data_IF_408069332439
#
_entry.id   IF_408069332439
#
_cell.length_a   1.000
_cell.length_b   1.000
_cell.length_c   1.000
_cell.angle_alpha   90.00
_cell.angle_beta   90.00
_cell.angle_gamma   90.00
#
_symmetry.space_group_name_H-M   'P 1'
#
loop_
_entity.id
_entity.type
_entity.pdbx_description
1 polymer ?
#
# COMPACT_ATOMS: atom_id res chain seq x y z
N UNK A 1 23.67 -40.21 62.55
CA UNK A 1 23.17 -40.23 64.22
C UNK A 1 22.74 -38.02 64.20
N UNK A 2 21.53 -38.30 64.84
CA UNK A 2 20.14 -38.73 64.67
C UNK A 2 19.29 -37.79 64.30
N UNK A 3 18.04 -37.66 63.47
CA UNK A 3 16.91 -38.17 63.77
C UNK A 3 16.16 -36.77 64.21
N UNK A 4 15.38 -36.58 63.54
CA UNK A 4 13.50 -36.49 64.28
C UNK A 4 12.82 -35.50 63.52
N UNK A 5 11.72 -36.14 62.27
CA UNK A 5 10.71 -36.69 63.14
C UNK A 5 9.79 -35.26 63.99
N UNK A 6 8.68 -34.87 63.09
CA UNK A 6 7.35 -35.15 63.42
C UNK A 6 6.37 -34.08 62.54
N UNK A 7 5.89 -34.70 61.35
CA UNK A 7 3.79 -35.17 61.72
C UNK A 7 3.11 -34.18 61.50
N UNK A 8 2.26 -34.35 60.56
CA UNK A 8 0.99 -33.71 60.34
C UNK A 8 -0.14 -34.01 61.04
N UNK A 9 -1.20 -33.70 61.04
CA UNK A 9 -1.86 -34.39 60.67
C UNK A 9 -3.57 -33.60 59.97
N UNK A 10 -3.98 -34.14 58.88
CA UNK A 10 -5.47 -34.43 58.02
C UNK A 10 -6.64 -34.63 59.38
N UNK A 11 -7.64 -33.57 58.52
CA UNK A 11 -8.74 -34.44 58.41
C UNK A 11 -9.88 -33.42 57.78
N UNK A 12 -10.48 -33.59 56.65
CA UNK A 12 -11.45 -34.37 56.53
C UNK A 12 -12.69 -33.20 56.12
N UNK A 13 -13.13 -33.57 55.34
CA UNK A 13 -14.68 -33.48 54.86
C UNK A 13 -16.00 -32.98 55.50
N UNK A 14 -17.00 -32.38 54.36
CA UNK A 14 -18.01 -32.80 54.02
C UNK A 14 -18.86 -32.04 53.10
N UNK A 15 -19.21 -32.45 52.13
CA UNK A 15 -20.39 -32.51 51.54
C UNK A 15 -21.50 -32.07 51.75
N UNK A 16 -22.09 -30.72 51.61
CA UNK A 16 -23.68 -31.09 51.60
C UNK A 16 -24.50 -30.49 50.29
N UNK A 17 -24.95 -31.14 49.66
CA UNK A 17 -26.32 -31.14 48.43
C UNK A 17 -27.27 -31.32 49.20
N UNK A 18 -28.34 -29.46 48.94
CA UNK A 18 -29.69 -29.83 49.34
C UNK A 18 -30.72 -28.75 47.85
N UNK A 19 -30.96 -29.69 46.76
CA UNK A 19 -31.81 -30.19 46.99
C UNK A 19 -33.35 -29.02 46.75
N UNK A 20 -34.07 -28.49 45.72
CA UNK A 20 -35.48 -28.79 45.53
C UNK A 20 -36.18 -27.76 46.18
N UNK A 21 -36.94 -27.17 45.63
CA UNK A 21 -38.57 -26.98 46.08
C UNK A 21 -39.52 -26.11 44.92
N UNK A 22 -40.01 -26.80 44.02
CA UNK A 22 -41.19 -25.98 42.99
C UNK A 22 -42.26 -25.19 43.74
N UNK A 23 -42.72 -24.31 43.50
CA UNK A 23 -44.28 -24.08 43.34
C UNK A 23 -44.46 -23.95 42.39
N UNK A 24 -46.18 -23.98 42.17
CA UNK A 24 -47.05 -24.10 40.65
C UNK A 24 -48.17 -23.12 41.58
N UNK A 25 -48.49 -22.24 40.33
CA UNK A 25 -50.60 -21.30 40.24
C UNK A 25 -50.56 -21.23 41.51
N UNK A 26 -51.17 -19.96 40.77
CA UNK A 26 -52.26 -19.08 40.72
C UNK A 26 -52.71 -18.41 39.85
N UNK A 27 -53.85 -19.41 39.35
CA UNK A 27 -55.24 -18.70 38.18
C UNK A 27 -55.87 -17.74 39.09
N UNK A 28 -56.45 -16.63 38.14
CA UNK A 28 -57.52 -16.00 38.10
C UNK A 28 -57.78 -15.04 36.88
N UNK A 29 -59.06 -15.73 35.90
CA UNK A 29 -59.87 -15.34 35.20
C UNK A 29 -60.01 -13.76 35.67
N UNK A 30 -60.34 -12.65 34.85
CA UNK A 30 -61.28 -11.31 34.50
C UNK A 30 -61.85 -11.62 33.23
N UNK A 31 -63.33 -11.64 33.18
CA UNK A 31 -63.45 -11.46 31.52
C UNK A 31 -63.84 -10.28 31.56
N UNK A 32 -64.02 -9.71 29.99
CA UNK A 32 -64.84 -8.70 29.42
C UNK A 32 -63.81 -7.08 29.00
N UNK A 33 -63.78 -6.93 27.46
CA UNK A 33 -64.85 -6.63 26.77
C UNK A 33 -64.10 -6.68 25.55
N UNK A 34 -64.71 -7.23 24.44
CA UNK A 34 -64.65 -6.98 23.14
C UNK A 34 -64.67 -5.50 22.20
N UNK A 35 -63.72 -5.08 21.80
CA UNK A 35 -63.88 -3.60 21.10
C UNK A 35 -63.07 -4.28 20.12
N UNK A 36 -63.74 -4.81 18.79
CA UNK A 36 -63.51 -4.94 17.74
C UNK A 36 -62.32 -3.84 16.53
N UNK A 37 -61.63 -4.44 16.62
CA UNK A 37 -60.26 -3.81 15.50
C UNK A 37 -60.33 -4.81 14.50
N UNK A 38 -60.86 -3.96 13.21
CA UNK A 38 -60.75 -5.20 12.39
C UNK A 38 -58.92 -4.80 11.60
N UNK A 39 -58.57 -6.32 11.66
CA UNK A 39 -57.15 -6.49 11.25
C UNK A 39 -57.38 -6.04 9.50
N UNK A 40 -56.64 -5.63 8.92
CA UNK A 40 -56.47 -5.15 7.70
C UNK A 40 -55.16 -6.14 7.16
N UNK A 41 -55.20 -7.06 6.30
CA UNK A 41 -54.12 -8.01 6.26
C UNK A 41 -52.73 -7.53 5.86
N UNK A 42 -51.84 -7.25 6.16
CA UNK A 42 -50.36 -6.30 6.57
C UNK A 42 -50.37 -7.00 4.53
N UNK A 43 -50.52 -6.60 4.00
CA UNK A 43 -49.54 -6.87 2.09
C UNK A 43 -48.08 -6.45 2.25
N UNK A 44 -47.40 -7.10 2.48
CA UNK A 44 -45.67 -6.65 2.28
C UNK A 44 -46.02 -5.99 1.26
N UNK A 45 -45.35 -4.76 1.31
CA UNK A 45 -45.07 -3.63 0.20
C UNK A 45 -43.28 -4.53 -0.71
N UNK A 46 -44.20 -5.37 -1.58
CA UNK A 46 -43.34 -5.02 -2.88
C UNK A 46 -42.47 -4.12 -3.30
N UNK A 47 -40.98 -3.96 -2.65
CA UNK A 47 -39.91 -2.61 -3.87
C UNK A 47 -40.49 -2.39 -4.98
N UNK A 48 -41.20 -2.35 -5.84
CA UNK A 48 -41.65 -1.96 -7.04
C UNK A 48 -40.01 -1.24 -7.10
N UNK A 49 -39.08 -1.59 -7.66
CA UNK A 49 -37.71 -1.11 -8.06
C UNK A 49 -38.37 -0.78 -9.60
N UNK A 50 -38.99 0.40 -9.54
CA UNK A 50 -38.84 1.08 -11.15
C UNK A 50 -37.60 1.33 -11.39
N UNK A 51 -37.26 0.83 -12.43
CA UNK A 51 -35.88 1.53 -13.09
C UNK A 51 -35.98 2.96 -13.39
N UNK A 52 -36.27 3.57 -13.02
CA UNK A 52 -36.31 4.85 -13.58
C UNK A 52 -34.61 5.01 -14.13
N UNK A 53 -34.43 4.40 -16.02
CA UNK A 53 -33.31 4.60 -16.18
C UNK A 53 -33.23 6.41 -15.82
N UNK A 54 -31.96 6.50 -15.11
CA UNK A 54 -31.41 7.83 -15.17
C UNK A 54 -30.77 8.29 -16.45
N UNK A 55 -31.71 9.03 -16.99
CA UNK A 55 -30.83 9.22 -17.96
C UNK A 55 -29.42 10.48 -17.35
N UNK A 56 -28.48 8.95 -16.91
CA UNK A 56 -27.09 9.93 -16.69
C UNK A 56 -26.92 10.96 -17.92
N UNK A 57 -27.35 12.16 -17.71
CA UNK A 57 -27.09 13.67 -18.37
C UNK A 57 -25.32 13.84 -18.05
N UNK A 58 -24.60 13.40 -19.57
CA UNK A 58 -23.05 13.89 -19.27
C UNK A 58 -23.01 15.15 -18.52
N UNK A 59 -22.89 15.20 -17.22
CA UNK A 59 -22.00 16.89 -16.51
C UNK A 59 -21.42 17.33 -17.53
N UNK A 60 -22.03 18.38 -18.03
CA UNK A 60 -21.18 19.38 -18.84
C UNK A 60 -20.20 19.82 -18.07
N UNK A 61 -18.92 19.49 -17.98
CA UNK A 61 -17.58 20.16 -18.40
C UNK A 61 -17.48 21.50 -18.38
N UNK A 62 -18.10 21.60 -19.33
CA UNK A 62 -17.90 23.26 -20.38
C UNK A 62 -16.64 23.20 -20.83
N UNK A 63 -16.01 22.91 -21.26
CA UNK A 63 -15.11 22.43 -22.19
C UNK A 63 -14.88 22.08 -23.74
N UNK A 64 -15.97 21.34 -23.95
CA UNK A 64 -16.41 21.07 -25.06
C UNK A 64 -16.21 22.53 -26.19
N UNK A 65 -15.20 22.31 -27.19
CA UNK A 65 -15.22 23.51 -28.26
C UNK A 65 -14.39 24.49 -28.05
N UNK A 66 -13.55 24.12 -26.91
CA UNK A 66 -12.49 25.40 -26.40
C UNK A 66 -11.03 24.72 -26.98
N UNK A 67 -10.39 25.41 -28.04
CA UNK A 67 -9.48 25.42 -28.37
C UNK A 67 -8.13 24.94 -27.32
N UNK A 68 -7.34 23.73 -27.42
CA UNK A 68 -6.22 22.90 -26.98
C UNK A 68 -5.12 23.53 -27.01
N UNK A 69 -4.34 23.66 -25.83
CA UNK A 69 -3.39 24.36 -25.55
C UNK A 69 -2.33 23.09 -26.58
N UNK A 70 -0.52 23.81 -26.59
CA UNK A 70 -0.04 22.60 -27.88
C UNK A 70 0.46 21.63 -26.64
N UNK A 71 0.53 20.31 -27.32
CA UNK A 71 1.42 19.30 -26.46
C UNK A 71 3.10 19.91 -25.67
N UNK A 72 3.05 19.14 -24.66
CA UNK A 72 3.86 19.05 -23.59
C UNK A 72 5.13 18.11 -24.02
N UNK A 73 6.44 18.14 -23.98
CA UNK A 73 7.50 17.17 -23.99
C UNK A 73 8.12 16.96 -22.65
N UNK A 74 8.23 16.12 -22.76
CA UNK A 74 9.06 16.10 -20.87
C UNK A 74 10.68 14.77 -21.81
N UNK A 75 10.90 14.59 -20.22
CA UNK A 75 12.27 13.95 -21.51
C UNK A 75 12.38 12.30 -21.89
N UNK A 76 11.15 11.78 -21.03
CA UNK A 76 10.72 10.38 -21.80
C UNK A 76 9.39 10.49 -21.94
N UNK A 77 8.54 10.93 -21.81
CA UNK A 77 7.34 10.72 -22.32
C UNK A 77 6.88 12.48 -23.56
N UNK A 78 5.78 12.26 -23.82
CA UNK A 78 4.91 13.85 -24.46
C UNK A 78 3.82 13.76 -23.74
N UNK A 79 2.95 14.78 -23.68
CA UNK A 79 1.53 14.92 -23.11
C UNK A 79 0.75 15.99 -24.04
N UNK A 80 -0.26 14.66 -24.73
CA UNK A 80 -1.17 15.49 -25.74
C UNK A 80 -2.24 16.32 -24.91
N UNK A 81 -2.83 17.29 -25.08
CA UNK A 81 -4.01 18.06 -24.10
C UNK A 81 -5.24 17.30 -25.09
N UNK A 82 -6.23 17.09 -24.59
CA UNK A 82 -7.50 16.33 -24.34
C UNK A 82 -8.69 17.11 -23.45
N UNK A 83 -9.89 16.65 -24.45
CA UNK A 83 -10.83 17.56 -23.44
C UNK A 83 -11.42 16.89 -22.52
N UNK A 84 -11.85 17.34 -21.24
CA UNK A 84 -12.33 16.50 -19.99
C UNK A 84 -13.53 15.44 -19.99
N UNK A 85 -13.96 15.36 -21.19
CA UNK A 85 -14.99 14.64 -21.71
C UNK A 85 -14.28 13.07 -22.41
N UNK A 86 -13.12 13.01 -22.43
CA UNK A 86 -11.96 12.34 -22.99
C UNK A 86 -11.53 11.46 -21.78
N UNK A 87 -11.96 11.66 -20.54
CA UNK A 87 -11.16 11.14 -19.24
C UNK A 87 -12.31 9.57 -18.88
N UNK A 88 -11.89 8.74 -18.55
CA UNK A 88 -13.05 7.91 -18.78
C UNK A 88 -13.45 7.85 -17.59
N UNK A 89 -14.82 7.60 -17.10
CA UNK A 89 -15.41 7.73 -15.81
C UNK A 89 -14.83 8.98 -14.51
N UNK A 90 -14.18 10.10 -15.00
CA UNK A 90 -13.77 11.06 -14.13
C UNK A 90 -14.82 11.86 -13.29
N UNK A 91 -16.26 11.47 -13.44
CA UNK A 91 -17.11 11.85 -13.08
C UNK A 91 -17.80 11.19 -12.17
N UNK A 92 -16.98 9.56 -11.68
CA UNK A 92 -17.71 8.67 -11.02
C UNK A 92 -16.74 8.28 -9.72
N UNK A 93 -15.06 9.20 -9.75
CA UNK A 93 -14.41 9.07 -8.95
C UNK A 93 -14.79 9.91 -7.42
N UNK A 94 -14.43 9.25 -6.13
CA UNK A 94 -14.23 9.91 -4.80
C UNK A 94 -13.37 10.51 -4.86
N UNK A 95 -13.77 12.08 -5.25
CA UNK A 95 -12.49 12.83 -4.86
C UNK A 95 -11.94 12.93 -3.93
N UNK A 96 -12.69 13.17 -2.78
CA UNK A 96 -12.24 13.43 -1.36
C UNK A 96 -10.99 12.13 -0.63
N UNK A 97 -11.10 11.00 -1.45
CA UNK A 97 -10.41 10.27 -0.87
C UNK A 97 -8.55 10.58 -1.88
N UNK A 98 -8.58 11.22 -2.91
CA UNK A 98 -7.49 11.72 -3.70
C UNK A 98 -7.05 13.29 -2.88
N UNK A 99 -7.89 13.70 -2.14
CA UNK A 99 -7.83 15.04 -1.43
C UNK A 99 -6.51 14.92 -0.53
N UNK A 100 -7.23 13.54 0.28
CA UNK A 100 -5.82 13.51 1.59
C UNK A 100 -4.65 12.88 1.32
N UNK A 101 -4.27 12.62 -0.22
CA UNK A 101 -3.04 12.52 -0.78
C UNK A 101 -2.44 14.22 -1.07
N UNK A 102 -3.38 14.89 -1.91
CA UNK A 102 -3.26 16.37 -2.21
C UNK A 102 -2.74 16.81 -1.31
N UNK A 103 -3.62 17.18 -0.03
CA UNK A 103 -2.99 17.63 0.97
C UNK A 103 -1.44 17.28 1.95
N UNK A 104 -1.15 15.92 1.63
CA UNK A 104 0.29 15.68 2.02
C UNK A 104 1.14 16.41 1.05
N UNK A 105 1.00 16.17 -0.09
CA UNK A 105 1.32 16.96 -1.45
C UNK A 105 2.18 18.33 -0.43
N UNK A 106 0.69 19.22 -0.13
CA UNK A 106 0.90 20.30 0.46
C UNK A 106 1.60 20.67 1.73
N UNK A 107 1.88 19.54 2.32
CA UNK A 107 3.13 19.74 3.45
C UNK A 107 4.39 19.74 3.04
N UNK A 108 4.74 20.01 2.27
CA UNK A 108 5.87 19.68 1.52
C UNK A 108 5.60 20.17 -0.15
N UNK A 109 5.46 21.84 -0.25
CA UNK A 109 5.01 22.11 -1.75
C UNK A 109 6.12 22.11 -2.58
N UNK A 110 6.12 21.45 -3.84
CA UNK A 110 6.50 21.57 -4.83
C UNK A 110 6.29 22.65 -5.82
N UNK A 111 7.36 23.13 -6.59
CA UNK A 111 7.12 24.74 -7.36
C UNK A 111 6.11 24.56 -7.90
N UNK A 112 5.46 23.56 -8.59
CA UNK A 112 3.86 22.95 -9.38
C UNK A 112 2.71 22.88 -8.62
N UNK A 113 2.85 22.77 -7.40
CA UNK A 113 1.47 22.75 -6.90
C UNK A 113 1.00 23.85 -5.49
N UNK A 114 2.71 24.56 -5.22
CA UNK A 114 2.69 25.37 -4.25
C UNK A 114 1.52 26.65 -4.07
N UNK A 115 1.10 27.33 -4.92
CA UNK A 115 0.11 28.03 -5.08
C UNK A 115 -1.14 27.71 -5.01
N UNK A 116 -1.30 26.45 -5.07
CA UNK A 116 -2.64 25.95 -5.22
C UNK A 116 -3.17 25.21 -3.90
N UNK A 117 -2.09 25.14 -3.05
CA UNK A 117 -2.41 24.40 -1.51
C UNK A 117 -3.22 25.23 -0.50
N UNK A 118 -3.67 26.75 -0.58
CA UNK A 118 -3.87 27.17 -0.24
C UNK A 118 -5.78 26.88 -0.19
N UNK A 119 -6.24 26.98 -1.86
CA UNK A 119 -7.47 26.15 -2.43
C UNK A 119 -7.92 24.91 -1.86
N UNK A 120 -6.97 23.78 -2.09
CA UNK A 120 -6.36 22.57 -1.57
C UNK A 120 -6.77 22.19 -0.34
N UNK A 121 -6.32 23.26 0.93
CA UNK A 121 -6.56 23.43 2.07
C UNK A 121 -8.42 23.20 2.23
N UNK A 122 -8.70 24.56 1.81
CA UNK A 122 -9.86 25.37 1.85
C UNK A 122 -11.26 24.31 1.43
N UNK A 123 -10.77 23.23 0.41
CA UNK A 123 -11.43 22.40 -0.87
C UNK A 123 -11.46 20.62 0.35
N UNK A 124 -10.78 20.82 1.18
CA UNK A 124 -10.52 19.38 2.09
C UNK A 124 -12.20 19.14 2.33
N UNK A 125 -12.86 20.03 2.91
CA UNK A 125 -14.16 19.87 3.29
C UNK A 125 -15.25 20.06 2.38
N UNK A 126 -14.77 20.42 1.15
CA UNK A 126 -16.13 20.49 0.01
C UNK A 126 -16.72 19.50 -0.56
N UNK A 127 -17.47 19.12 -0.99
CA UNK A 127 -18.36 18.11 -1.45
C UNK A 127 -17.30 17.74 -3.23
N UNK A 128 -17.27 16.60 -3.46
CA UNK A 128 -16.54 15.90 -4.72
C UNK A 128 -16.98 16.96 -5.92
N UNK A 129 -18.61 17.55 -6.22
CA UNK A 129 -18.81 18.39 -7.63
C UNK A 129 -18.19 19.72 -7.13
N UNK A 130 -18.11 20.32 -6.37
CA UNK A 130 -16.91 21.42 -5.77
C UNK A 130 -15.48 21.00 -5.91
N UNK A 131 -15.71 20.01 -5.57
CA UNK A 131 -13.86 19.61 -5.46
C UNK A 131 -13.24 19.54 -7.41
N UNK A 132 -14.33 18.82 -8.18
CA UNK A 132 -14.33 18.54 -9.49
C UNK A 132 -14.61 19.49 -10.74
N UNK A 133 -15.46 20.82 -9.98
CA UNK A 133 -15.28 22.00 -10.75
C UNK A 133 -14.08 22.54 -10.24
N UNK A 134 -13.41 22.61 -9.25
CA UNK A 134 -12.49 23.32 -9.02
C UNK A 134 -11.32 23.12 -10.00
N UNK A 135 -11.35 21.30 -10.23
CA UNK A 135 -10.27 20.46 -10.44
C UNK A 135 -9.99 21.00 -12.36
N UNK A 136 -11.31 21.26 -13.07
CA UNK A 136 -11.56 21.61 -14.10
C UNK A 136 -11.53 22.82 -14.40
N UNK A 137 -11.94 23.85 -13.69
CA UNK A 137 -11.51 25.25 -13.72
C UNK A 137 -9.64 25.79 -14.00
N UNK A 138 -8.83 25.06 -12.98
CA UNK A 138 -7.44 24.98 -12.47
C UNK A 138 -6.79 24.18 -13.35
N UNK A 139 -7.01 22.91 -14.10
CA UNK A 139 -6.13 21.98 -14.77
C UNK A 139 -6.40 21.91 -16.48
N UNK A 140 -5.38 21.90 -16.91
CA UNK A 140 -5.92 20.87 -17.96
C UNK A 140 -5.27 19.17 -18.34
N UNK A 141 -6.15 18.61 -18.61
CA UNK A 141 -5.84 17.28 -18.96
C UNK A 141 -4.97 17.23 -20.07
N UNK A 142 -4.24 16.26 -19.80
CA UNK A 142 -2.84 15.68 -20.93
C UNK A 142 -2.71 14.35 -21.02
N UNK A 143 -3.15 14.13 -21.89
CA UNK A 143 -3.00 12.15 -22.09
C UNK A 143 -1.54 12.41 -22.02
N UNK A 144 -0.80 11.02 -21.29
CA UNK A 144 0.35 10.72 -21.79
C UNK A 144 0.89 9.96 -22.49
N UNK A 145 1.54 9.67 -23.19
CA UNK A 145 2.43 8.97 -24.17
C UNK A 145 3.43 8.79 -24.00
N UNK A 146 4.49 7.91 -25.02
CA UNK A 146 5.39 7.76 -24.89
C UNK A 146 5.93 8.56 -25.74
N UNK A 147 7.20 8.53 -26.44
CA UNK A 147 7.97 9.28 -27.34
C UNK A 147 7.41 8.94 -29.14
N UNK A 148 6.83 7.64 -29.06
CA UNK A 148 6.73 6.66 -30.84
C UNK A 148 4.74 6.82 -30.39
N UNK A 149 4.50 7.77 -29.86
CA UNK A 149 2.92 8.23 -29.26
C UNK A 149 2.02 6.70 -28.96
N UNK A 150 2.80 5.99 -28.39
CA UNK A 150 1.70 5.18 -27.83
C UNK A 150 1.81 5.79 -25.87
N UNK A 151 0.10 5.45 -25.81
CA UNK A 151 -0.76 5.84 -24.70
C UNK A 151 -0.74 4.79 -23.92
N UNK A 152 -0.78 3.56 -24.20
CA UNK A 152 -0.93 1.94 -23.26
C UNK A 152 0.46 1.79 -22.55
N UNK A 153 1.02 1.72 -21.51
CA UNK A 153 1.54 1.04 -20.76
C UNK A 153 1.59 0.38 -19.64
N UNK A 154 2.06 0.17 -18.67
CA UNK A 154 2.27 -0.50 -17.49
C UNK A 154 1.48 -0.60 -16.29
N UNK A 155 0.50 -1.06 -15.33
CA UNK A 155 0.44 -0.54 -13.93
C UNK A 155 0.81 -2.22 -13.07
N UNK A 156 2.00 -1.80 -12.26
CA UNK A 156 1.94 -3.32 -11.25
C UNK A 156 1.44 -2.03 -9.90
N UNK A 157 1.12 -2.65 -8.48
CA UNK A 157 1.21 -2.13 -7.47
C UNK A 157 2.15 -3.18 -6.47
N UNK A 158 2.62 -2.16 -5.50
CA UNK A 158 2.94 -2.50 -4.07
C UNK A 158 2.63 -1.96 -2.89
N UNK A 159 2.96 -2.44 -1.68
CA UNK A 159 2.89 -2.49 -0.72
C UNK A 159 3.73 -2.25 0.36
N UNK A 160 3.19 -1.79 1.65
CA UNK A 160 4.40 -1.92 3.21
C UNK A 160 4.01 -2.91 3.53
N UNK A 161 4.99 -4.54 3.69
CA UNK A 161 4.60 -5.59 4.35
C UNK A 161 5.05 -5.50 5.81
N UNK A 162 4.46 -6.44 6.36
CA UNK A 162 4.57 -6.12 8.28
C UNK A 162 4.93 -7.47 8.57
N UNK A 163 6.25 -7.44 9.27
CA UNK A 163 6.44 -8.54 9.96
C UNK A 163 7.30 -8.35 11.22
N UNK A 164 7.08 -9.98 11.59
CA UNK A 164 7.72 -9.81 13.07
C UNK A 164 9.63 -9.82 13.40
N UNK A 165 10.21 -9.20 13.87
CA UNK A 165 11.58 -9.23 13.85
C UNK A 165 11.91 -9.28 15.98
N UNK A 166 12.95 -9.69 15.74
CA UNK A 166 13.74 -9.51 17.04
C UNK A 166 14.81 -8.76 17.21
N UNK A 167 15.26 -7.60 18.04
CA UNK A 167 16.04 -6.84 18.33
C UNK A 167 17.77 -7.56 18.08
N UNK A 168 17.29 -9.21 18.46
CA UNK A 168 19.09 -9.42 18.66
C UNK A 168 18.84 -10.93 17.73
N UNK A 169 20.10 -11.40 17.35
CA UNK A 169 20.00 -12.69 16.33
C UNK A 169 19.29 -14.23 17.89
N UNK A 170 18.71 -14.87 17.20
CA UNK A 170 18.21 -16.26 17.88
C UNK A 170 18.06 -17.38 16.79
N UNK A 171 18.24 -18.15 17.26
CA UNK A 171 18.04 -19.30 15.80
C UNK A 171 16.76 -19.37 14.73
N UNK A 172 15.75 -18.59 15.49
CA UNK A 172 14.41 -18.66 14.78
C UNK A 172 14.75 -17.15 14.10
N UNK A 173 14.99 -16.11 14.57
CA UNK A 173 15.16 -14.88 14.31
C UNK A 173 16.57 -14.21 13.26
N UNK A 174 17.41 -14.95 12.46
CA UNK A 174 18.74 -15.35 12.12
C UNK A 174 19.04 -14.27 10.64
N UNK A 175 17.80 -13.62 10.00
CA UNK A 175 18.06 -12.93 9.08
C UNK A 175 18.37 -11.39 9.56
N UNK A 176 19.17 -10.73 8.87
CA UNK A 176 19.78 -9.06 9.35
C UNK A 176 18.82 -8.56 8.41
N UNK A 177 18.58 -7.43 8.93
CA UNK A 177 18.26 -6.27 8.29
C UNK A 177 19.20 -5.00 8.67
N UNK A 178 19.53 -4.98 7.74
CA UNK A 178 20.60 -3.43 7.68
C UNK A 178 20.52 -1.81 7.82
N UNK A 179 21.02 -1.16 8.43
CA UNK A 179 21.52 -0.15 8.25
C UNK A 179 22.27 0.55 7.23
N UNK A 180 22.78 1.75 7.09
CA UNK A 180 23.51 1.85 6.07
C UNK A 180 24.88 1.82 6.30
N UNK A 181 25.82 0.52 5.89
CA UNK A 181 26.97 0.70 6.14
C UNK A 181 28.37 1.71 5.68
N UNK A 182 29.15 1.77 6.57
CA UNK A 182 30.56 3.18 6.33
C UNK A 182 30.60 2.18 4.60
N UNK A 183 31.15 3.08 4.17
CA UNK A 183 31.48 3.39 2.39
C UNK A 183 30.22 2.88 1.86
N UNK A 184 28.80 2.67 1.83
CA UNK A 184 28.00 3.16 0.83
C UNK A 184 27.74 4.18 0.65
N UNK A 185 28.14 5.03 -1.24
CA UNK A 185 28.05 6.15 -1.66
C UNK A 185 26.70 6.27 -2.51
N UNK A 186 25.91 6.69 -3.01
CA UNK A 186 25.19 7.24 -3.92
C UNK A 186 25.80 7.29 -4.97
N UNK A 187 25.49 6.48 -6.13
CA UNK A 187 25.89 6.29 -7.66
C UNK A 187 27.38 5.55 -7.79
N UNK A 188 27.46 4.50 -6.49
CA UNK A 188 28.73 4.11 -6.37
C UNK A 188 28.52 2.53 -6.73
N UNK A 189 28.98 1.88 -7.17
CA UNK A 189 28.72 0.03 -6.98
C UNK A 189 29.04 -0.24 -5.25
N UNK A 190 28.32 -0.88 -4.69
CA UNK A 190 28.92 -1.40 -3.16
C UNK A 190 28.47 -3.43 -3.61
N UNK A 191 29.15 -3.57 -2.76
CA UNK A 191 29.02 -4.97 -2.01
C UNK A 191 27.94 -5.77 -2.74
N UNK A 192 27.60 -6.76 -3.86
CA UNK A 192 26.45 -8.04 -3.98
C UNK A 192 26.00 -8.67 -2.77
N UNK A 193 24.58 -9.03 -2.88
CA UNK A 193 24.26 -9.83 -2.12
C UNK A 193 24.57 -10.87 -1.49
N UNK A 194 25.16 -11.35 -2.64
CA UNK A 194 25.97 -12.63 -2.45
C UNK A 194 27.37 -12.56 -1.75
N UNK A 195 28.36 -11.58 -2.28
CA UNK A 195 29.41 -10.83 -1.24
C UNK A 195 29.06 -10.54 -0.16
N UNK A 196 27.93 -9.90 0.57
CA UNK A 196 27.71 -9.69 1.44
C UNK A 196 27.42 -10.83 2.95
N UNK A 197 26.97 -12.14 2.21
CA UNK A 197 27.28 -13.26 2.96
C UNK A 197 28.11 -14.25 2.82
N UNK A 198 29.07 -14.20 2.07
CA UNK A 198 30.30 -15.13 1.51
C UNK A 198 31.77 -14.42 1.86
N UNK A 199 32.22 -12.81 1.45
CA UNK A 199 33.21 -12.37 1.62
C UNK A 199 33.21 -11.63 2.75
N UNK A 200 34.80 -12.22 3.48
CA UNK A 200 35.21 -11.46 4.99
C UNK A 200 34.99 -10.26 4.92
N UNK A 201 35.41 -9.42 4.08
CA UNK A 201 35.70 -8.09 3.77
C UNK A 201 34.42 -7.25 4.19
N UNK A 202 33.18 -8.09 3.03
CA UNK A 202 31.98 -7.59 3.02
C UNK A 202 31.02 -7.52 4.42
N UNK A 203 31.50 -8.97 5.11
CA UNK A 203 30.74 -9.18 6.33
C UNK A 203 31.25 -8.34 7.59
N UNK A 204 32.48 -7.81 7.76
CA UNK A 204 33.34 -7.23 8.67
C UNK A 204 33.00 -5.72 8.50
N UNK A 205 32.04 -5.32 7.40
CA UNK A 205 31.62 -3.54 6.78
C UNK A 205 30.38 -3.59 7.39
N UNK A 206 29.55 -4.42 7.18
CA UNK A 206 28.02 -5.24 8.51
C UNK A 206 27.81 -5.26 9.59
N UNK A 207 28.88 -5.24 9.96
CA UNK A 207 28.75 -5.27 11.99
C UNK A 207 28.75 -4.18 12.21
N UNK A 208 27.45 -4.32 13.39
CA UNK A 208 27.18 -3.75 13.86
C UNK A 208 25.81 -2.15 13.30
N UNK A 209 25.72 -2.80 11.85
CA UNK A 209 24.87 -1.93 11.00
C UNK A 209 23.38 -2.30 11.17
N UNK A 210 23.48 -3.71 12.02
CA UNK A 210 21.97 -4.88 11.92
C UNK A 210 21.16 -3.68 12.26
N UNK A 211 19.48 -3.78 12.11
CA UNK A 211 18.61 -2.81 13.17
C UNK A 211 17.65 -4.42 13.61
N UNK A 212 17.50 -4.61 13.00
CA UNK A 212 16.64 -6.14 13.29
C UNK A 212 16.75 -7.75 12.86
N UNK A 213 16.90 -8.07 13.24
CA UNK A 213 16.36 -9.90 12.70
C UNK A 213 15.25 -10.65 12.56
N UNK A 214 15.06 -10.86 11.15
CA UNK A 214 13.77 -11.50 11.00
C UNK A 214 13.78 -13.37 10.85
N UNK A 215 12.81 -13.85 10.78
CA UNK A 215 12.94 -15.21 10.67
C UNK A 215 13.34 -15.74 9.28
N UNK A 216 12.60 -15.24 8.05
CA UNK A 216 12.37 -15.96 7.15
C UNK A 216 12.94 -14.59 5.69
N UNK A 217 13.98 -15.26 5.06
CA UNK A 217 14.99 -14.53 4.01
C UNK A 217 14.10 -14.04 2.98
N UNK A 218 12.95 -14.98 2.56
CA UNK A 218 11.89 -14.27 1.48
C UNK A 218 11.21 -13.03 1.99
N UNK A 219 11.03 -13.03 3.27
CA UNK A 219 10.25 -12.11 3.82
C UNK A 219 11.35 -10.60 3.46
N UNK A 220 12.60 -10.94 4.33
CA UNK A 220 13.59 -10.14 3.99
C UNK A 220 13.79 -9.41 2.85
N UNK A 221 13.43 -10.08 1.50
CA UNK A 221 13.90 -9.92 -0.02
C UNK A 221 13.00 -9.16 -0.53
N UNK A 222 11.35 -9.65 0.56
CA UNK A 222 9.90 -8.31 -0.32
C UNK A 222 10.29 -7.01 0.33
N UNK A 223 10.48 -7.31 1.59
CA UNK A 223 10.74 -5.70 2.29
C UNK A 223 11.64 -5.44 1.63
N UNK A 224 12.69 -5.39 1.46
CA UNK A 224 13.82 -4.93 0.48
C UNK A 224 13.48 -4.41 -1.35
N UNK A 225 12.36 -5.24 -1.61
CA UNK A 225 11.91 -4.78 -2.69
C UNK A 225 10.75 -4.06 -2.81
N UNK A 226 10.01 -4.08 -1.82
CA UNK A 226 8.96 -3.07 -1.67
C UNK A 226 9.65 -1.55 -0.97
N UNK A 227 10.55 -1.57 -0.48
CA UNK A 227 11.84 -0.25 -0.02
C UNK A 227 11.53 -0.23 1.21
N UNK A 228 10.18 -0.52 1.95
CA UNK A 228 10.14 -0.34 3.28
C UNK A 228 8.87 -1.04 4.20
N UNK A 229 9.25 -1.46 5.09
CA UNK A 229 7.79 -2.24 6.03
C UNK A 229 7.84 -1.40 7.26
N UNK A 230 7.05 -1.91 8.20
CA UNK A 230 6.24 -2.50 9.37
C UNK A 230 6.87 -3.61 9.92
N UNK A 231 7.68 -3.28 11.62
CA UNK A 231 8.24 -4.22 11.68
C UNK A 231 7.79 -4.66 13.33
N UNK A 232 6.87 -4.91 13.97
CA UNK A 232 6.93 -5.73 14.85
C UNK A 232 8.20 -6.02 15.65
N UNK A 233 9.22 -5.31 17.02
CA UNK A 233 10.30 -5.76 17.07
C UNK A 233 9.93 -5.92 18.74
N UNK A 234 10.41 -7.51 18.88
CA UNK A 234 10.62 -7.83 20.57
C UNK A 234 11.81 -7.17 20.77
N UNK A 235 11.97 -6.84 21.98
CA UNK A 235 13.64 -6.07 22.29
C UNK A 235 13.79 -7.26 23.33
N UNK A 236 15.31 -7.25 23.74
CA UNK A 236 16.05 -8.06 25.30
C UNK A 236 15.26 -8.24 25.93
N UNK A 237 14.60 -7.03 26.63
CA UNK A 237 13.94 -7.58 27.84
C UNK A 237 12.40 -7.58 27.54
N UNK A 238 12.20 -8.17 26.24
CA UNK A 238 10.43 -8.89 26.10
C UNK A 238 9.95 -7.86 25.71
N UNK A 239 9.85 -6.38 25.71
CA UNK A 239 8.94 -5.59 25.27
C UNK A 239 8.59 -5.47 23.80
N UNK A 240 7.58 -5.24 23.11
CA UNK A 240 7.24 -5.02 21.90
C UNK A 240 6.31 -3.79 21.57
N UNK A 241 6.95 -3.40 20.70
CA UNK A 241 6.59 -2.35 19.72
C UNK A 241 6.57 -2.51 18.37
N UNK A 242 5.99 -1.11 17.88
CA UNK A 242 6.28 -1.05 16.35
C UNK A 242 7.23 -0.38 15.96
N UNK A 243 8.04 -0.31 14.46
CA UNK A 243 8.81 0.38 13.85
C UNK A 243 8.41 0.83 12.48
N UNK A 244 8.91 1.58 11.70
CA UNK A 244 9.20 1.29 10.52
C UNK A 244 10.35 1.38 9.90
N UNK A 245 10.70 0.11 9.04
CA UNK A 245 11.96 0.21 8.51
C UNK A 245 11.85 1.00 7.29
N UNK A 246 12.24 2.52 7.23
CA UNK A 246 12.03 3.52 5.99
C UNK A 246 13.67 2.91 4.63
N UNK A 247 13.33 3.45 3.61
CA UNK A 247 14.53 3.18 2.54
C UNK A 247 15.91 4.55 3.23
N UNK A 248 16.82 3.89 3.11
CA UNK A 248 17.94 4.91 3.35
C UNK A 248 18.60 4.87 1.97
N UNK A 249 19.35 3.87 1.43
CA UNK A 249 20.10 3.68 0.64
C UNK A 249 19.93 2.00 -0.35
N UNK A 250 20.40 1.90 -0.94
CA UNK A 250 20.96 0.86 -1.53
C UNK A 250 22.54 0.27 -1.76
N UNK A 251 22.98 -0.78 -2.42
CA UNK A 251 23.96 -1.03 -2.60
C UNK A 251 24.73 -0.41 -4.51
N UNK A 252 23.44 -0.03 -5.00
CA UNK A 252 23.45 0.28 -6.20
C UNK A 252 23.81 -0.61 -7.03
N UNK A 253 23.68 -2.07 -6.74
CA UNK A 253 23.33 -3.34 -7.66
C UNK A 253 22.25 -2.80 -8.54
N UNK A 254 22.54 -3.55 -9.68
CA UNK A 254 20.66 -3.34 -10.70
C UNK A 254 19.71 -4.62 -9.95
N UNK A 255 18.70 -4.10 -10.17
CA UNK A 255 18.05 -4.89 -9.82
C UNK A 255 17.86 -6.15 -10.58
N UNK A 256 17.77 -7.38 -10.14
CA UNK A 256 17.24 -8.59 -10.80
C UNK A 256 16.04 -9.59 -10.39
N UNK A 257 15.48 -9.77 -11.06
CA UNK A 257 14.01 -10.50 -10.54
C UNK A 257 14.19 -12.02 -10.28
N UNK A 258 13.74 -12.06 -8.86
CA UNK A 258 13.77 -13.78 -8.54
C UNK A 258 12.91 -14.37 -9.44
N UNK A 259 11.42 -14.21 -9.91
CA UNK A 259 10.53 -14.16 -10.48
C UNK A 259 11.46 -14.89 -11.70
N UNK A 260 12.26 -14.25 -12.48
CA UNK A 260 12.94 -14.23 -13.73
C UNK A 260 13.71 -15.94 -13.40
N UNK A 261 14.32 -15.89 -12.17
CA UNK A 261 15.61 -16.60 -11.94
C UNK A 261 14.54 -17.92 -11.75
N UNK A 262 13.48 -17.71 -11.49
CA UNK A 262 12.58 -19.52 -10.61
C UNK A 262 12.27 -19.33 -12.20
N UNK A 263 11.73 -18.63 -13.44
CA UNK A 263 11.39 -19.24 -14.59
C UNK A 263 12.51 -19.65 -15.38
N UNK A 264 13.70 -19.54 -15.26
CA UNK A 264 14.30 -19.82 -16.03
C UNK A 264 15.28 -20.87 -15.86
N UNK A 265 15.44 -21.14 -14.11
CA UNK A 265 16.44 -22.28 -13.86
C UNK A 265 15.15 -23.26 -12.59
N UNK A 266 13.85 -23.42 -12.92
CA UNK A 266 13.42 -24.15 -12.24
C UNK A 266 12.07 -24.63 -13.23
N UNK A 267 11.31 -25.39 -13.14
CA UNK A 267 9.88 -25.71 -13.15
C UNK A 267 8.92 -25.56 -12.87
N UNK A 268 8.97 -24.46 -12.13
CA UNK A 268 8.48 -23.60 -10.96
C UNK A 268 7.47 -22.61 -11.86
N UNK A 269 5.81 -22.71 -11.49
CA UNK A 269 5.23 -21.46 -12.22
C UNK A 269 4.56 -20.49 -11.38
N UNK A 270 4.38 -20.87 -10.21
CA UNK A 270 3.67 -19.68 -9.05
C UNK A 270 4.47 -18.95 -8.64
N UNK A 271 4.44 -17.91 -9.19
CA UNK A 271 4.70 -16.56 -9.04
C UNK A 271 4.45 -15.13 -8.32
N UNK A 272 3.11 -15.74 -7.40
CA UNK A 272 3.05 -14.86 -6.34
C UNK A 272 3.93 -15.20 -5.20
N UNK A 273 4.07 -13.85 -3.69
CA UNK A 273 5.04 -14.13 -2.97
C UNK A 273 4.23 -15.12 -1.95
N UNK A 274 3.69 -15.58 -1.91
CA UNK A 274 3.37 -17.26 -1.21
C UNK A 274 3.94 -18.04 -1.55
N UNK A 275 3.47 -17.87 -3.34
CA UNK A 275 3.98 -19.49 -3.89
C UNK A 275 5.51 -19.35 -3.82
N UNK A 276 6.63 -18.31 -4.26
CA UNK A 276 7.82 -18.13 -3.90
C UNK A 276 8.59 -18.29 -2.48
N UNK A 277 7.86 -18.11 -1.18
CA UNK A 277 7.90 -18.90 -0.06
C UNK A 277 7.21 -20.46 -0.33
N UNK A 278 6.23 -20.60 -0.69
CA UNK A 278 6.24 -22.03 -0.81
C UNK A 278 7.73 -23.07 -1.65
N UNK A 279 7.83 -22.46 -2.95
CA UNK A 279 8.88 -22.97 -3.49
C UNK A 279 10.65 -22.76 -2.71
N UNK A 280 10.71 -22.15 -1.80
CA UNK A 280 11.72 -21.41 -1.20
C UNK A 280 11.82 -22.76 0.09
N UNK A 281 10.27 -22.72 0.84
CA UNK A 281 10.60 -24.10 1.47
C UNK A 281 10.27 -25.49 1.43
N UNK A 282 10.45 -25.50 0.45
CA UNK A 282 10.57 -27.36 -0.67
C UNK A 282 11.94 -27.41 -1.58
N UNK A 283 12.76 -26.50 -1.15
CA UNK A 283 14.24 -25.74 -1.52
C UNK A 283 14.78 -25.54 -1.33
N UNK A 284 15.33 -25.62 0.19
CA UNK A 284 16.11 -25.04 1.18
C UNK A 284 17.60 -24.88 0.62
N UNK A 285 17.94 -25.56 0.38
CA UNK A 285 19.41 -26.24 -0.36
C UNK A 285 19.63 -24.93 -1.80
N UNK A 286 19.02 -24.22 -2.31
CA UNK A 286 18.93 -23.62 -3.44
C UNK A 286 18.38 -21.97 -2.98
N UNK A 287 17.86 -21.72 -2.07
CA UNK A 287 17.21 -20.58 -1.69
C UNK A 287 18.14 -19.44 -1.99
N UNK A 288 19.43 -19.70 -1.45
CA UNK A 288 20.36 -18.54 -1.41
C UNK A 288 20.89 -18.16 -2.85
N UNK A 289 20.66 -19.00 -3.79
CA UNK A 289 20.90 -19.05 -4.83
C UNK A 289 19.88 -18.23 -5.76
N UNK A 290 18.75 -18.81 -5.43
CA UNK A 290 17.76 -17.42 -5.80
C UNK A 290 17.95 -16.40 -5.19
N UNK A 291 18.08 -16.22 -4.26
CA UNK A 291 18.27 -14.67 -3.16
C UNK A 291 19.15 -13.86 -4.09
N UNK A 292 20.28 -14.73 -4.19
CA UNK A 292 21.68 -14.10 -4.79
C UNK A 292 21.37 -13.86 -6.62
N UNK A 293 20.57 -14.07 -6.41
CA UNK A 293 20.06 -13.63 -8.65
C UNK A 293 19.72 -12.49 -8.43
N UNK A 294 19.55 -11.69 -7.20
CA UNK A 294 19.25 -10.26 -6.77
C UNK A 294 20.46 -10.12 -6.45
N UNK A 295 21.16 -8.85 -7.32
CA UNK A 295 22.31 -8.56 -6.46
C UNK A 295 21.78 -7.23 -5.51
N UNK A 296 20.61 -6.34 -5.89
CA UNK A 296 20.75 -5.71 -5.05
C UNK A 296 20.42 -5.52 -3.65
N UNK A 297 20.65 -4.74 -2.29
CA UNK A 297 20.15 -5.00 -1.50
C UNK A 297 19.63 -2.99 -0.63
N UNK A 298 18.55 -3.62 -0.51
CA UNK A 298 18.12 -1.84 0.36
C UNK A 298 18.45 -1.80 1.69
N UNK A 299 19.08 -0.94 1.94
CA UNK A 299 19.62 -0.64 3.88
C UNK A 299 18.58 0.72 4.06
N UNK A 300 17.92 0.36 5.92
CA UNK A 300 16.77 0.90 6.21
C UNK A 300 17.43 1.91 6.61
N UNK A 301 16.37 2.85 7.77
CA UNK A 301 16.82 3.51 8.47
C UNK A 301 15.42 3.19 9.70
N UNK A 302 15.72 3.11 10.87
CA UNK A 302 14.34 3.00 11.94
C UNK A 302 13.80 4.09 11.89
N UNK A 303 12.38 4.06 12.28
CA UNK A 303 11.32 5.61 12.24
C UNK A 303 10.52 4.94 13.23
N UNK A 304 10.20 5.69 14.32
CA UNK A 304 8.87 5.17 15.19
C UNK A 304 7.60 5.09 14.53
N UNK A 305 6.75 4.13 14.73
CA UNK A 305 5.85 4.03 14.80
C UNK A 305 4.61 4.71 15.46
N UNK A 306 4.09 5.38 15.31
CA UNK A 306 2.89 5.86 16.23
C UNK A 306 1.36 5.33 15.81
N UNK A 307 0.21 5.24 16.79
CA UNK A 307 -1.36 4.79 16.37
C UNK A 307 -1.64 5.85 15.28
N UNK A 308 -1.47 6.75 15.52
CA UNK A 308 -1.59 7.99 14.50
C UNK A 308 -0.83 7.91 12.90
N UNK A 309 -0.08 6.51 12.86
CA UNK A 309 0.13 6.56 11.29
C UNK A 309 0.12 5.23 10.60
N UNK A 310 -1.16 4.90 11.53
CA UNK A 310 -2.15 3.63 11.13
C UNK A 310 -2.64 3.94 9.44
N UNK A 311 -3.12 4.68 9.56
CA UNK A 311 -3.56 5.04 7.89
C UNK A 311 -2.33 5.70 7.15
N UNK A 312 -1.36 6.34 7.28
CA UNK A 312 0.06 6.76 6.66
C UNK A 312 0.93 5.65 6.09
N UNK A 313 1.10 5.91 4.73
CA UNK A 313 2.47 5.08 4.03
C UNK A 313 3.16 5.19 4.43
N UNK A 314 4.80 4.94 3.91
CA UNK A 314 6.16 5.35 4.09
C UNK A 314 5.85 6.65 3.15
N UNK A 315 7.45 7.20 3.52
CA UNK A 315 7.68 8.69 2.40
C UNK A 315 8.24 8.30 1.53
N UNK A 316 7.33 9.00 0.52
CA UNK A 316 7.42 8.18 -0.85
C UNK A 316 8.84 9.22 -1.25
N UNK A 317 9.44 9.58 -2.81
CA UNK A 317 10.37 10.41 -3.31
C UNK A 317 9.61 11.71 -3.01
N UNK A 318 8.70 11.89 -3.29
CA UNK A 318 8.32 13.50 -3.44
C UNK A 318 8.58 14.17 -1.75
N UNK A 319 8.73 13.10 -0.64
CA UNK A 319 8.68 13.68 0.70
C UNK A 319 7.93 13.65 1.78
N UNK A 320 6.81 12.73 1.70
CA UNK A 320 5.69 13.45 1.94
C UNK A 320 4.87 11.73 1.89
N UNK A 321 4.18 11.40 3.10
CA UNK A 321 3.64 10.52 3.50
C UNK A 321 2.59 9.83 2.66
N UNK A 322 3.08 8.79 1.58
CA UNK A 322 1.78 7.78 0.66
C UNK A 322 0.87 7.35 1.18
N UNK A 323 -0.68 7.99 0.20
CA UNK A 323 -1.88 7.46 0.81
C UNK A 323 -2.06 6.16 0.12
N UNK A 324 -2.68 5.31 0.85
CA UNK A 324 -3.12 3.94 0.27
C UNK A 324 -4.31 4.10 -0.81
N UNK A 325 -4.07 3.39 -2.13
CA UNK A 325 -4.75 3.84 -3.23
C UNK A 325 -5.15 5.03 -3.76
N UNK A 326 -4.56 6.22 -3.49
CA UNK A 326 -4.16 7.33 -4.01
C UNK A 326 -2.58 8.04 -3.99
N UNK A 327 -1.60 7.53 -3.90
CA UNK A 327 -0.83 7.15 -4.46
C UNK A 327 -0.02 6.75 -5.75
N UNK A 328 1.33 7.48 -6.28
CA UNK A 328 1.90 6.43 -6.92
C UNK A 328 3.15 6.43 -7.33
N UNK A 329 3.82 5.24 -7.76
CA UNK A 329 5.18 5.69 -7.93
C UNK A 329 5.51 6.03 -9.41
N UNK A 330 6.32 6.87 -10.02
CA UNK A 330 6.03 6.94 -11.43
C UNK A 330 7.68 7.37 -11.72
N UNK A 331 7.72 7.43 -13.13
CA UNK A 331 9.22 7.85 -13.78
C UNK A 331 9.15 9.33 -13.96
N UNK A 332 10.72 10.43 -12.39
CA UNK A 332 9.99 11.53 -12.41
C UNK A 332 10.45 12.41 -13.84
N UNK A 333 11.65 11.32 -14.82
CA UNK A 333 12.05 12.47 -16.11
C UNK A 333 10.58 11.99 -17.35
N UNK A 334 9.46 11.47 -16.66
CA UNK A 334 8.23 11.37 -17.29
C UNK A 334 6.97 12.42 -16.57
N UNK A 335 6.83 12.17 -15.93
CA UNK A 335 5.70 12.83 -14.70
C UNK A 335 6.43 13.39 -13.63
N UNK A 336 6.59 14.74 -12.88
CA UNK A 336 7.21 15.10 -11.95
C UNK A 336 7.06 14.83 -10.47
N UNK A 337 7.03 15.22 -9.72
CA UNK A 337 6.60 14.70 -8.25
C UNK A 337 5.20 15.89 -7.95
N UNK A 338 4.18 15.69 -7.08
CA UNK A 338 3.62 16.56 -6.82
C UNK A 338 2.17 16.58 -7.84
N UNK A 339 2.15 15.69 -9.15
CA UNK A 339 1.40 16.25 -10.11
C UNK A 339 0.18 15.26 -9.57
N UNK A 340 -1.25 15.59 -9.79
CA UNK A 340 -2.01 15.27 -9.68
C UNK A 340 -2.53 14.35 -11.24
N UNK A 341 -2.65 13.11 -11.08
CA UNK A 341 -2.91 12.11 -12.50
C UNK A 341 -4.29 11.36 -12.31
N UNK A 342 -4.90 11.47 -13.08
CA UNK A 342 -5.86 10.66 -14.00
C UNK A 342 -5.11 9.37 -14.04
N UNK A 343 -5.72 8.16 -13.83
CA UNK A 343 -5.39 6.70 -14.12
C UNK A 343 -6.72 6.05 -13.88
N UNK A 344 -6.11 5.61 -15.39
CA UNK A 344 -7.18 4.04 -15.65
C UNK A 344 -6.30 3.13 -16.34
N UNK A 345 -6.79 1.66 -15.80
CA UNK A 345 -6.57 0.61 -15.87
C UNK A 345 -7.16 -0.69 -15.33
N UNK A 346 -7.89 -1.35 -16.82
CA UNK A 346 -8.29 -2.46 -16.78
C UNK A 346 -8.43 -3.79 -16.69
N UNK A 347 -8.20 -4.81 -15.69
CA UNK A 347 -7.68 -6.15 -16.09
C UNK A 347 -8.95 -7.04 -15.40
N UNK A 348 -8.38 -8.35 -15.83
CA UNK A 348 -9.48 -9.29 -15.12
C UNK A 348 -9.97 -9.04 -13.93
N UNK A 349 -9.05 -9.06 -13.04
CA UNK A 349 -9.61 -8.75 -11.83
C UNK A 349 -9.88 -6.98 -11.20
N UNK A 350 -9.24 -6.42 -11.59
CA UNK A 350 -9.04 -4.92 -10.89
C UNK A 350 -9.47 -3.49 -12.39
N UNK A 351 -10.03 -3.30 -11.61
CA UNK A 351 -10.67 -1.92 -12.38
C UNK A 351 -10.21 -0.50 -11.89
N UNK A 352 -9.79 0.32 -12.54
CA UNK A 352 -8.99 1.22 -11.76
C UNK A 352 -9.49 2.86 -12.16
N UNK A 353 -10.42 3.55 -11.92
CA UNK A 353 -10.41 4.85 -12.54
C UNK A 353 -10.68 5.80 -11.49
N UNK A 354 -9.11 6.66 -10.77
CA UNK A 354 -9.35 7.11 -9.93
C UNK A 354 -8.05 8.49 -10.08
N UNK A 355 -8.52 9.41 -9.54
CA UNK A 355 -7.37 10.85 -9.44
C UNK A 355 -6.29 10.53 -8.06
N UNK A 356 -4.99 9.92 -9.06
CA UNK A 356 -4.17 9.64 -8.19
C UNK A 356 -2.43 10.69 -7.72
N UNK A 357 -1.75 10.80 -7.04
CA UNK A 357 -0.52 11.89 -6.79
C UNK A 357 0.57 11.03 -7.17
N UNK A 358 1.47 11.53 -8.30
CA UNK A 358 2.77 11.72 -8.06
C UNK A 358 3.55 11.63 -6.92
N UNK A 359 3.52 11.11 -5.97
CA UNK A 359 4.03 11.00 -4.66
C UNK A 359 5.64 10.47 -4.63
N UNK A 360 5.95 9.17 -5.55
CA UNK A 360 7.11 8.22 -5.23
C UNK A 360 7.67 7.79 -6.60
N UNK A 361 8.76 7.15 -6.42
CA UNK A 361 9.29 6.53 -7.63
C UNK A 361 10.16 5.10 -7.57
N UNK A 362 10.76 4.41 -8.12
CA UNK A 362 11.37 3.07 -8.02
C UNK A 362 12.33 2.79 -9.10
N UNK A 363 13.23 2.29 -8.92
CA UNK A 363 14.01 1.61 -10.28
C UNK A 363 14.19 1.01 -11.04
N UNK A 364 12.96 0.22 -10.72
CA UNK A 364 12.09 -0.93 -11.94
C UNK A 364 10.90 0.37 -12.22
N UNK A 365 10.51 1.57 -11.86
CA UNK A 365 9.44 2.32 -12.59
C UNK A 365 10.06 3.66 -13.37
N UNK A 366 10.26 2.90 -14.45
CA UNK A 366 10.82 3.90 -15.98
C UNK A 366 10.24 3.99 -17.03
N UNK A 367 10.04 5.15 -17.70
CA UNK A 367 9.27 5.05 -18.83
C UNK A 367 8.03 5.94 -18.86
N UNK A 368 7.15 6.19 -19.91
CA UNK A 368 6.38 7.08 -20.11
C UNK A 368 5.13 6.34 -19.39
N UNK A 369 4.47 6.00 -19.92
CA UNK A 369 3.58 5.46 -19.05
C UNK A 369 3.82 3.95 -18.00
N UNK A 370 4.25 4.37 -17.60
CA UNK A 370 4.40 3.68 -16.05
C UNK A 370 4.24 4.08 -14.74
N UNK A 371 3.71 3.14 -13.84
CA UNK A 371 3.12 3.15 -12.59
C UNK A 371 3.03 2.55 -11.83
N UNK A 372 3.52 2.58 -10.33
CA UNK A 372 3.52 1.76 -9.17
C UNK A 372 2.48 2.03 -8.50
N UNK A 373 1.04 1.36 -7.88
CA UNK A 373 0.07 1.93 -7.33
C UNK A 373 0.29 1.77 -5.99
N UNK A 374 0.09 2.23 -4.98
CA UNK A 374 0.63 2.24 -3.50
C UNK A 374 -0.75 1.81 -2.84
N UNK A 375 -0.59 0.09 -2.88
CA UNK A 375 -2.06 -0.20 -1.92
C UNK A 375 -2.27 -0.41 -0.61
N UNK A 376 -1.15 -0.12 0.46
CA UNK A 376 -1.42 0.29 1.55
C UNK A 376 -0.08 -0.29 2.64
N UNK A 377 -0.85 -0.63 3.75
CA UNK A 377 -0.03 -2.09 4.70
C UNK A 377 -0.40 -3.27 5.06
N UNK A 378 0.23 -4.03 4.81
CA UNK A 378 -0.33 -5.41 5.74
C UNK A 378 -0.66 -5.94 4.11
N UNK A 379 -0.68 -7.80 4.93
CA UNK A 379 -1.39 -8.68 4.01
C UNK A 379 -2.30 -8.50 2.96
N UNK A 380 -3.89 -7.80 3.14
CA UNK A 380 -4.55 -7.13 2.15
C UNK A 380 -3.79 -6.60 1.09
N UNK A 381 -3.60 -5.78 1.54
CA UNK A 381 -2.42 -4.72 0.70
C UNK A 381 -1.35 -5.87 -0.13
N UNK A 382 -0.67 -6.62 0.31
CA UNK A 382 -0.22 -7.62 -0.54
C UNK A 382 -0.37 -8.56 -1.17
N UNK A 383 -1.63 -9.06 -1.27
CA UNK A 383 -2.23 -9.54 -2.12
C UNK A 383 -2.73 -8.89 -3.08
N UNK A 384 -3.86 -7.62 -2.73
CA UNK A 384 -4.25 -6.67 -3.83
C UNK A 384 -3.19 -6.57 -4.95
N UNK A 385 -2.16 -5.87 -4.29
CA UNK A 385 -0.56 -5.97 -4.84
C UNK A 385 -0.19 -7.16 -5.95
N UNK A 386 0.07 -8.17 -5.55
CA UNK A 386 0.08 -9.46 -6.18
C UNK A 386 -0.92 -9.49 -7.34
N UNK A 387 -1.73 -9.02 -7.38
CA UNK A 387 -2.73 -8.88 -8.79
C UNK A 387 -2.90 -7.95 -9.69
N UNK A 388 -1.84 -7.34 -9.52
CA UNK A 388 -1.73 -6.07 -10.23
C UNK A 388 -0.55 -5.93 -11.33
N UNK A 389 -1.01 -6.37 -12.21
CA UNK A 389 -0.21 -6.52 -13.62
C UNK A 389 -0.71 -6.11 -14.89
N UNK A 390 -1.41 -5.33 -15.31
CA UNK A 390 -2.10 -4.62 -16.32
C UNK A 390 -2.24 -3.52 -17.30
N UNK A 391 -2.43 -3.12 -18.00
CA UNK A 391 -2.39 -2.20 -19.03
C UNK A 391 -3.23 -0.65 -17.98
N UNK A 392 -2.33 0.12 -18.57
CA UNK A 392 -2.30 1.32 -18.01
C UNK A 392 -2.86 2.76 -18.83
N UNK A 393 -3.76 3.63 -18.70
CA UNK A 393 -3.44 5.07 -19.32
C UNK A 393 -3.56 5.83 -18.23
N UNK A 394 -2.70 6.69 -18.70
CA UNK A 394 -2.78 8.28 -17.61
C UNK A 394 -2.73 9.26 -17.90
N UNK A 395 -3.36 10.63 -17.42
CA UNK A 395 -3.65 11.76 -18.17
C UNK A 395 -3.09 12.68 -16.69
N UNK A 396 -1.96 13.52 -17.22
CA UNK A 396 -1.64 14.33 -16.21
C UNK A 396 -2.14 15.80 -15.82
N UNK A 397 -2.80 15.65 -14.95
CA UNK A 397 -3.93 17.06 -15.27
C UNK A 397 -2.63 18.31 -14.49
N UNK A 398 -2.76 19.54 -15.24
CA UNK A 398 -1.63 20.35 -15.35
C UNK A 398 -1.79 21.45 -14.88
N UNK A 399 -1.43 22.86 -14.19
CA UNK A 399 -2.20 24.21 -13.93
C UNK A 399 -2.12 24.78 -14.99
N UNK A 400 -3.41 25.16 -15.57
CA UNK A 400 -3.55 26.00 -16.65
C UNK A 400 -2.58 27.66 -16.80
N UNK A 401 -1.70 27.86 -15.68
CA UNK A 401 -1.08 28.94 -15.42
C UNK A 401 0.53 28.90 -15.04
N UNK A 402 0.74 27.32 -14.90
CA UNK A 402 1.88 26.90 -15.25
C UNK A 402 2.57 26.64 -16.72
N UNK A 403 3.70 27.05 -17.23
CA UNK A 403 4.54 26.55 -17.82
C UNK A 403 5.07 24.99 -17.31
N UNK A 404 5.56 24.52 -18.53
CA UNK A 404 6.02 22.89 -18.14
C UNK A 404 7.50 23.11 -17.86
#
# INVERSE_FOLDING_TARGET
MPANNNKAPSASSKRRSIRFVFYFLSFMLIVGVLVGCSSSPYQPLSPQLTSKKQNESKEDLGDEGKPLPAPIRQEHSQWIPVPWSSLPGFDQDRLHEAWNAWLKSCQKPVPLIGDLCLDVRRLSISDGLEQRKWIVSRFQAYKVENLSSNAVGMLTAYYEPELKAHREASDTFSIPLYGVPYGVKAGSLWHTREAMETNTGAMEQLKGHEIVYVADAVDALILQIQGSGRVEVTEPDGTIHWIRLAFAATNNQPYQSVTRWLLDNTEWREFSWPGIKKWASNNQNRVREMLWSNPRVVFFREEPLSNSDDHNGPRGAEGVSLTPGRSIAVDPKSIPYGTPVWLVSEGSNVKLRKLVMAQDTGSAIVGAVRADYFAGSGSEAGEFAGRIKQDLQLWVLWPNNKQP
#
